data_IF_214351840934
#
_entry.id   IF_214351840934
#
_cell.length_a   1.000
_cell.length_b   1.000
_cell.length_c   1.000
_cell.angle_alpha   90.00
_cell.angle_beta   90.00
_cell.angle_gamma   90.00
#
_symmetry.space_group_name_H-M   'P 1'
#
loop_
_entity.id
_entity.type
_entity.pdbx_description
1 polymer ?
#
# COMPACT_ATOMS: atom_id res chain seq x y z
N UNK A 1 -28.82 14.43 6.03
CA UNK A 1 -28.78 13.28 7.31
C UNK A 1 -27.40 13.16 7.27
N UNK A 2 -26.66 13.94 8.77
CA UNK A 2 -25.45 13.11 9.61
C UNK A 2 -25.59 11.30 9.94
N UNK A 3 -24.89 10.85 9.84
CA UNK A 3 -24.90 9.08 10.60
C UNK A 3 -24.81 10.11 12.05
N UNK A 4 -25.10 9.21 12.85
CA UNK A 4 -25.07 9.92 14.26
C UNK A 4 -24.59 8.50 15.07
N UNK A 5 -23.80 7.45 14.85
CA UNK A 5 -23.48 6.18 15.33
C UNK A 5 -21.98 6.08 15.66
N UNK A 6 -21.10 6.38 16.55
CA UNK A 6 -19.81 5.95 16.82
C UNK A 6 -19.63 4.43 17.27
N UNK A 7 -18.99 3.63 16.70
CA UNK A 7 -18.23 2.58 17.44
C UNK A 7 -17.77 3.03 18.45
N UNK A 8 -18.21 2.53 19.71
CA UNK A 8 -18.00 3.17 20.99
C UNK A 8 -17.09 1.53 21.45
N UNK A 9 -16.09 1.12 21.80
CA UNK A 9 -14.74 0.71 22.64
C UNK A 9 -13.61 -0.10 21.79
N UNK A 10 -12.55 0.88 21.95
CA UNK A 10 -11.54 0.42 22.08
C UNK A 10 -10.80 2.02 23.05
N UNK A 11 -10.65 1.39 24.46
CA UNK A 11 -9.30 2.04 24.44
C UNK A 11 -8.23 1.93 24.63
N UNK A 12 -7.21 3.11 24.56
CA UNK A 12 -6.33 3.00 24.02
C UNK A 12 -5.28 2.70 25.38
N UNK A 13 -4.76 1.23 25.12
CA UNK A 13 -3.72 0.54 26.15
C UNK A 13 -2.29 1.69 25.25
N UNK A 14 -1.79 2.18 26.38
CA UNK A 14 -0.49 2.65 26.17
C UNK A 14 0.53 1.57 25.71
N UNK A 15 0.93 1.49 24.95
CA UNK A 15 1.90 0.29 24.21
C UNK A 15 3.16 0.96 23.76
N UNK A 16 4.14 1.15 24.26
CA UNK A 16 5.89 1.57 23.82
C UNK A 16 5.67 2.21 22.53
N UNK A 17 5.26 3.15 22.02
CA UNK A 17 5.29 3.86 20.86
C UNK A 17 6.97 4.29 20.55
N UNK A 18 7.98 4.37 21.47
CA UNK A 18 8.82 4.89 21.82
C UNK A 18 10.33 4.63 20.31
N UNK A 19 9.49 3.62 19.68
CA UNK A 19 10.75 3.18 18.60
C UNK A 19 10.24 3.32 17.41
N UNK A 20 9.10 3.62 16.86
CA UNK A 20 8.69 3.77 15.20
C UNK A 20 7.47 5.09 15.19
N UNK A 21 7.62 5.72 14.28
CA UNK A 21 7.18 6.84 14.15
C UNK A 21 6.24 7.19 12.88
N UNK A 22 4.75 7.41 13.15
CA UNK A 22 4.59 7.31 12.14
C UNK A 22 4.68 8.55 10.67
N UNK A 23 4.71 7.74 9.43
CA UNK A 23 4.68 8.90 8.52
C UNK A 23 3.64 10.16 8.52
N UNK A 24 3.99 11.50 8.22
CA UNK A 24 3.10 12.25 7.45
C UNK A 24 2.71 12.30 6.10
N UNK A 25 1.33 12.17 5.75
CA UNK A 25 1.32 12.38 4.24
C UNK A 25 1.17 13.99 4.22
N UNK A 26 1.50 14.46 2.83
CA UNK A 26 1.18 16.07 2.88
C UNK A 26 -0.02 16.11 2.88
N UNK A 27 -0.20 17.19 3.78
CA UNK A 27 -1.80 17.63 4.28
C UNK A 27 -1.93 18.59 3.04
N UNK A 28 -3.83 18.79 2.96
CA UNK A 28 -3.73 19.82 1.63
C UNK A 28 -3.72 21.21 2.34
N UNK A 29 -3.04 22.20 2.05
CA UNK A 29 -2.36 23.61 2.00
C UNK A 29 -4.12 23.90 2.82
N UNK A 30 -3.76 24.88 3.93
CA UNK A 30 -5.40 25.38 4.41
C UNK A 30 -5.84 25.70 3.99
N UNK A 31 -7.18 25.90 3.14
CA UNK A 31 -7.97 26.64 2.03
C UNK A 31 -7.59 25.73 0.67
N UNK A 32 -7.54 24.43 0.54
CA UNK A 32 -7.20 23.95 -0.62
C UNK A 32 -8.19 23.34 -1.35
N UNK A 33 -9.69 23.01 -0.54
CA UNK A 33 -10.93 22.51 -0.68
C UNK A 33 -11.76 22.87 -0.22
N UNK A 34 -13.16 23.84 -0.50
CA UNK A 34 -14.16 23.76 -0.06
C UNK A 34 -14.43 22.56 1.05
N UNK A 35 -14.84 22.49 2.24
CA UNK A 35 -15.70 21.83 2.96
C UNK A 35 -16.67 20.99 2.63
N UNK A 36 -16.64 19.93 2.93
CA UNK A 36 -17.50 18.75 1.60
C UNK A 36 -17.05 18.61 0.40
N UNK A 37 -16.26 18.83 -0.10
CA UNK A 37 -15.23 18.43 -1.30
C UNK A 37 -14.43 17.67 -0.91
N UNK A 38 -13.97 16.86 -1.90
CA UNK A 38 -12.80 15.47 -2.39
C UNK A 38 -11.81 16.12 -3.20
N UNK A 39 -10.36 16.69 -2.87
CA UNK A 39 -9.57 16.98 -3.51
C UNK A 39 -9.29 15.44 -4.32
N UNK A 40 -10.01 16.00 -5.86
CA UNK A 40 -8.76 14.84 -7.09
C UNK A 40 -7.67 15.86 -7.97
N UNK A 41 -6.43 14.94 -7.55
CA UNK A 41 -5.52 15.73 -8.42
C UNK A 41 -5.97 16.01 -9.69
N UNK A 42 -5.51 16.86 -10.21
CA UNK A 42 -6.48 17.12 -11.85
C UNK A 42 -5.17 15.99 -12.95
N UNK A 43 -5.93 15.50 -13.38
CA UNK A 43 -4.96 14.43 -14.67
C UNK A 43 -4.58 15.49 -15.94
N UNK A 44 -3.72 15.68 -15.95
CA UNK A 44 -2.91 15.86 -17.65
C UNK A 44 -2.96 15.16 -18.63
N UNK A 45 -2.96 15.48 -19.58
CA UNK A 45 -2.68 14.60 -20.88
C UNK A 45 -1.78 13.74 -21.19
N UNK A 46 -0.18 14.59 -20.62
CA UNK A 46 0.88 14.14 -20.45
C UNK A 46 0.64 12.70 -19.23
N UNK A 47 0.10 12.92 -18.05
CA UNK A 47 -0.37 12.03 -17.02
C UNK A 47 -0.55 10.84 -17.92
N UNK A 48 -2.06 10.81 -18.57
CA UNK A 48 -2.14 9.58 -19.34
C UNK A 48 -1.40 9.19 -20.24
N UNK A 49 -0.76 9.83 -21.02
CA UNK A 49 0.43 9.06 -21.66
C UNK A 49 1.64 8.06 -21.16
N UNK A 50 2.02 8.70 -19.89
CA UNK A 50 2.99 8.17 -19.37
C UNK A 50 2.44 7.20 -18.42
N UNK A 51 1.16 6.83 -18.19
CA UNK A 51 0.90 5.97 -17.37
C UNK A 51 0.80 4.71 -18.57
N UNK A 52 -0.19 5.11 -19.87
CA UNK A 52 0.20 4.08 -20.92
C UNK A 52 1.42 3.66 -20.75
N UNK A 53 2.38 4.20 -20.37
CA UNK A 53 3.73 3.51 -20.75
C UNK A 53 3.83 2.88 -19.52
N UNK A 54 3.29 2.84 -18.90
CA UNK A 54 3.62 2.39 -17.31
C UNK A 54 3.24 1.33 -16.60
N UNK A 55 1.90 0.90 -17.76
CA UNK A 55 1.01 -0.14 -17.23
C UNK A 55 1.75 -1.38 -17.64
N UNK A 56 2.96 -2.16 -18.04
CA UNK A 56 3.40 -3.52 -18.10
C UNK A 56 3.85 -3.90 -16.91
N UNK A 57 4.07 -3.36 -15.65
CA UNK A 57 4.27 -3.10 -14.25
C UNK A 57 3.20 -4.10 -14.11
N UNK A 58 3.90 -5.79 -13.62
CA UNK A 58 3.07 -6.56 -12.96
C UNK A 58 3.76 -6.59 -11.42
N UNK A 59 2.45 -6.27 -10.56
CA UNK A 59 3.00 -6.81 -9.37
C UNK A 59 1.77 -7.09 -8.76
N UNK A 60 1.85 -7.58 -7.60
CA UNK A 60 0.69 -8.43 -6.24
C UNK A 60 -0.68 -8.51 -7.34
N UNK A 61 -1.04 -9.78 -6.55
CA UNK A 61 -2.88 -9.69 -6.98
C UNK A 61 -3.78 -8.29 -6.76
N UNK A 62 -4.34 -7.88 -7.77
CA UNK A 62 -5.40 -7.03 -7.38
C UNK A 62 -6.14 -6.12 -7.12
N UNK A 63 -5.21 -5.76 -6.11
CA UNK A 63 -5.62 -4.82 -5.22
C UNK A 63 -3.85 -4.65 -4.46
N UNK A 64 -3.32 -3.48 -4.00
CA UNK A 64 -1.93 -2.48 -3.94
C UNK A 64 -2.34 -1.38 -2.98
N UNK A 65 -2.57 -1.16 -2.26
CA UNK A 65 -2.72 0.39 -1.42
C UNK A 65 -1.00 0.35 -0.69
N UNK A 66 -0.22 1.60 -1.34
CA UNK A 66 1.22 1.10 -0.82
C UNK A 66 1.81 2.24 -0.68
N UNK A 67 2.79 2.99 -0.99
CA UNK A 67 4.15 3.46 -0.90
C UNK A 67 4.56 2.88 -2.26
N UNK A 68 4.73 4.22 -3.22
CA UNK A 68 5.81 3.64 -4.52
C UNK A 68 7.09 5.37 -4.25
N UNK A 69 7.51 5.08 -5.69
CA UNK A 69 8.45 5.92 -6.35
C UNK A 69 8.12 5.23 -7.86
N UNK A 70 8.07 6.19 -8.92
CA UNK A 70 7.16 6.73 -10.01
C UNK A 70 8.02 8.01 -10.76
N UNK A 71 9.40 8.02 -11.04
CA UNK A 71 9.65 8.94 -11.90
C UNK A 71 9.17 9.29 -13.22
N UNK A 72 8.72 8.26 -14.29
CA UNK A 72 8.12 8.14 -15.51
C UNK A 72 6.97 8.67 -14.93
N UNK A 73 6.17 8.62 -14.42
CA UNK A 73 4.86 9.09 -13.86
C UNK A 73 4.70 10.43 -13.16
N UNK A 74 5.29 10.92 -12.33
CA UNK A 74 5.46 11.65 -11.76
C UNK A 74 6.26 13.24 -12.12
N UNK A 75 7.68 12.15 -12.74
CA UNK A 75 8.97 13.35 -13.16
C UNK A 75 9.71 13.75 -11.77
N UNK A 76 9.50 13.12 -11.30
CA UNK A 76 9.90 13.34 -9.94
C UNK A 76 10.71 11.73 -9.00
N UNK A 77 11.52 12.16 -8.29
CA UNK A 77 11.61 10.69 -7.25
C UNK A 77 10.85 10.23 -5.78
N UNK A 78 10.03 11.50 -5.55
CA UNK A 78 9.31 11.89 -4.42
C UNK A 78 8.47 10.53 -4.04
N UNK A 79 8.53 9.54 -2.91
CA UNK A 79 7.58 8.49 -2.72
C UNK A 79 6.25 9.63 -2.63
N UNK A 80 5.15 8.39 -2.82
CA UNK A 80 4.10 8.70 -2.94
C UNK A 80 3.14 7.51 -2.34
N UNK A 81 2.12 8.14 -1.64
CA UNK A 81 0.68 7.03 -1.25
C UNK A 81 0.37 6.58 -2.86
N UNK A 82 0.03 5.45 -3.46
CA UNK A 82 -1.01 4.87 -4.27
C UNK A 82 -1.50 3.65 -4.08
N UNK A 83 -2.41 3.78 -5.15
CA UNK A 83 -3.46 3.01 -5.15
C UNK A 83 -3.28 2.21 -6.56
N UNK A 84 -3.26 0.93 -6.85
CA UNK A 84 -3.47 0.19 -7.95
C UNK A 84 -4.35 -1.09 -8.01
N UNK A 85 -5.58 -1.01 -9.16
CA UNK A 85 -6.34 -1.84 -9.14
C UNK A 85 -6.62 -3.04 -10.36
N UNK A 86 -7.09 -4.39 -10.82
CA UNK A 86 -7.41 -4.97 -11.70
C UNK A 86 -8.11 -5.94 -11.90
N UNK A 87 -9.32 -5.75 -12.50
CA UNK A 87 -10.27 -7.32 -12.30
C UNK A 87 -9.89 -8.45 -13.21
N UNK A 88 -8.75 -8.77 -13.66
CA UNK A 88 -8.30 -9.55 -14.81
C UNK A 88 -7.02 -9.83 -14.39
N UNK A 89 -6.42 -9.54 -13.57
CA UNK A 89 -4.73 -10.08 -13.04
C UNK A 89 -3.97 -9.56 -13.83
N UNK A 90 -4.28 -8.29 -14.16
CA UNK A 90 -2.77 -7.12 -14.79
C UNK A 90 -2.98 -7.28 -16.23
N UNK A 91 -4.12 -8.37 -16.32
CA UNK A 91 -3.79 -8.16 -18.15
C UNK A 91 -4.26 -7.24 -19.07
N UNK A 92 -5.74 -6.53 -19.02
CA UNK A 92 -6.22 -5.83 -19.48
C UNK A 92 -6.99 -4.62 -19.13
N UNK A 93 -7.26 -4.95 -17.50
CA UNK A 93 -8.36 -3.87 -17.35
C UNK A 93 -7.34 -3.47 -15.73
N UNK A 94 -7.82 -2.43 -15.34
CA UNK A 94 -7.22 -1.95 -13.66
C UNK A 94 -7.24 -0.12 -13.77
N UNK A 95 -6.55 0.05 -13.43
CA UNK A 95 -6.13 1.34 -13.09
C UNK A 95 -5.29 1.75 -12.02
N UNK A 96 -4.54 2.64 -12.31
CA UNK A 96 -3.02 3.39 -11.12
C UNK A 96 -4.06 4.41 -10.86
N UNK A 97 -4.17 4.42 -9.54
CA UNK A 97 -4.95 5.62 -8.27
C UNK A 97 -6.71 6.20 -9.11
N UNK A 98 -6.30 7.34 -9.29
CA UNK A 98 -7.65 8.08 -10.17
C UNK A 98 -7.73 8.29 -11.35
N UNK A 99 -6.45 8.10 -11.63
CA UNK A 99 -6.39 8.37 -13.53
C UNK A 99 -7.25 7.81 -14.19
N UNK A 100 -8.21 7.26 -14.41
CA UNK A 100 -9.20 6.22 -14.70
C UNK A 100 -10.73 5.66 -13.92
N UNK A 101 -11.41 5.39 -14.31
CA UNK A 101 -12.83 4.95 -12.95
C UNK A 101 -12.63 3.34 -12.31
N UNK A 102 -12.47 3.50 -11.29
CA UNK A 102 -12.41 2.28 -10.49
C UNK A 102 -12.29 2.81 -8.89
N UNK A 103 -11.55 3.11 -8.41
CA UNK A 103 -11.38 3.97 -7.14
C UNK A 103 -12.17 4.81 -6.74
N UNK A 104 -12.79 5.12 -5.59
CA UNK A 104 -13.80 6.45 -5.38
C UNK A 104 -13.09 7.13 -4.11
N UNK A 105 -12.24 8.06 -4.60
CA UNK A 105 -11.88 8.80 -3.58
C UNK A 105 -12.84 9.48 -2.58
N UNK A 106 -13.25 9.39 -1.30
CA UNK A 106 -13.77 10.50 -0.57
C UNK A 106 -13.14 11.02 0.70
N UNK A 107 -11.70 10.52 0.94
CA UNK A 107 -11.36 11.88 1.94
C UNK A 107 -10.60 13.02 1.37
N UNK A 108 -10.96 13.71 1.95
CA UNK A 108 -11.24 15.72 2.08
C UNK A 108 -9.73 16.34 2.91
N UNK A 109 -8.96 15.10 3.41
CA UNK A 109 -7.29 15.50 4.35
C UNK A 109 -6.40 15.33 3.16
N UNK A 110 -6.66 14.46 2.40
CA UNK A 110 -5.55 13.97 1.57
C UNK A 110 -5.57 13.00 0.16
N UNK A 111 -5.53 12.81 -0.75
CA UNK A 111 -5.35 12.19 -1.75
C UNK A 111 -4.71 11.04 -2.34
N UNK A 112 -5.40 10.37 -2.89
CA UNK A 112 -3.90 8.91 -3.59
C UNK A 112 -3.43 9.71 -4.39
N UNK A 113 -1.76 9.60 -4.33
CA UNK A 113 -0.78 10.49 -5.21
C UNK A 113 -0.39 11.29 -4.16
N UNK A 114 -0.92 11.46 -3.00
CA UNK A 114 0.15 12.33 -1.88
C UNK A 114 1.17 11.95 -1.95
N UNK A 115 2.48 12.91 -1.35
CA UNK A 115 3.70 12.73 -0.90
C UNK A 115 3.42 12.54 0.04
N UNK A 116 4.54 11.51 0.60
CA UNK A 116 5.11 11.15 1.88
C UNK A 116 6.15 12.55 2.02
N UNK A 117 5.56 12.84 3.45
CA UNK A 117 6.44 14.39 3.52
C UNK A 117 7.93 13.68 4.62
N UNK A 118 7.63 13.01 5.06
CA UNK A 118 8.83 12.10 6.22
C UNK A 118 9.04 10.56 5.69
N UNK A 119 9.71 10.25 5.37
CA UNK A 119 10.30 9.38 4.55
C UNK A 119 10.83 8.43 6.03
N UNK A 120 11.59 6.92 6.26
CA UNK A 120 12.53 6.44 7.07
C UNK A 120 13.94 6.79 6.06
N UNK A 121 15.08 7.21 6.82
CA UNK A 121 15.93 7.21 6.94
C UNK A 121 17.15 6.14 7.45
N UNK A 122 18.03 5.75 6.47
CA UNK A 122 18.19 5.03 6.24
C UNK A 122 19.58 4.77 7.85
N UNK A 123 19.62 3.42 8.91
CA UNK A 123 20.36 3.71 9.84
C UNK A 123 19.71 4.95 11.04
N UNK A 124 18.61 4.92 10.98
CA UNK A 124 18.17 6.44 11.37
C UNK A 124 16.17 5.96 12.10
N UNK A 125 15.85 7.14 12.13
CA UNK A 125 14.50 7.16 12.34
C UNK A 125 13.61 5.91 10.90
N UNK A 126 13.10 5.04 11.63
CA UNK A 126 11.84 4.39 10.41
C UNK A 126 10.33 4.41 10.94
N UNK A 127 9.77 5.31 9.44
CA UNK A 127 8.71 5.67 9.52
C UNK A 127 7.62 4.26 9.15
N UNK A 128 6.33 4.51 9.67
CA UNK A 128 5.70 3.53 9.05
C UNK A 128 4.03 4.14 8.64
N UNK A 129 3.49 3.75 8.25
CA UNK A 129 1.82 3.75 7.50
C UNK A 129 1.09 2.60 7.79
N UNK A 130 0.03 2.79 8.41
CA UNK A 130 -1.03 1.58 8.38
C UNK A 130 -1.48 1.32 7.56
N UNK A 131 -1.82 0.80 7.32
CA UNK A 131 -3.51 0.48 5.77
C UNK A 131 -4.41 -0.68 6.20
N UNK A 132 -5.50 -0.37 6.05
CA UNK A 132 -6.27 -1.50 6.12
C UNK A 132 -6.96 -1.76 4.94
N UNK A 133 -7.30 -2.71 4.58
CA UNK A 133 -8.46 -2.72 3.36
C UNK A 133 -9.58 -4.75 3.63
N UNK A 134 -10.92 -3.85 3.48
CA UNK A 134 -11.63 -5.19 3.81
C UNK A 134 -12.88 -5.20 2.93
N UNK A 135 -13.75 -5.76 3.25
CA UNK A 135 -15.24 -5.74 2.21
C UNK A 135 -15.86 -5.38 3.07
N UNK A 136 -16.68 -4.11 2.44
CA UNK A 136 -17.92 -3.75 3.20
C UNK A 136 -19.36 -5.05 3.37
N UNK A 137 -20.09 -5.30 3.81
CA UNK A 137 -20.97 -6.65 4.46
C UNK A 137 -22.22 -5.74 3.55
N UNK A 138 -22.49 -4.88 3.50
CA UNK A 138 -23.39 -4.03 2.96
C UNK A 138 -23.95 -4.06 1.30
N UNK A 139 -22.69 -3.60 0.94
CA UNK A 139 -22.42 -2.74 -0.10
C UNK A 139 -21.65 -3.86 -1.24
N UNK A 140 -20.82 -4.78 -0.34
CA UNK A 140 -19.44 -5.39 -0.90
C UNK A 140 -17.95 -5.23 -1.74
N UNK A 141 -18.42 -3.52 -0.94
CA UNK A 141 -17.24 -2.45 -1.93
C UNK A 141 -16.24 -2.55 -0.88
N UNK A 142 -14.60 -2.52 -1.40
CA UNK A 142 -13.28 -2.99 -0.86
C UNK A 142 -13.32 -1.46 -0.16
N UNK A 143 -13.34 -1.38 1.05
CA UNK A 143 -12.49 0.10 1.65
C UNK A 143 -11.34 0.46 2.29
N UNK A 144 -10.95 1.37 1.81
CA UNK A 144 -9.65 1.39 1.90
C UNK A 144 -9.07 2.71 2.93
N UNK A 145 -8.90 2.29 4.14
CA UNK A 145 -8.18 2.85 5.35
C UNK A 145 -6.78 3.37 5.13
N UNK A 146 -6.77 4.27 5.60
CA UNK A 146 -4.87 4.26 5.97
C UNK A 146 -5.01 5.23 6.93
N UNK A 147 -3.52 5.61 7.75
CA UNK A 147 -3.41 5.89 8.93
C UNK A 147 -3.74 5.39 10.27
N UNK A 148 -3.07 5.64 11.19
CA UNK A 148 -3.35 5.41 12.66
C UNK A 148 -4.54 5.46 13.10
N UNK A 149 -4.83 6.70 12.87
CA UNK A 149 -6.58 7.29 12.76
C UNK A 149 -7.53 6.39 11.93
N UNK A 150 -7.25 5.17 11.31
CA UNK A 150 -7.96 4.70 10.82
C UNK A 150 -8.65 6.59 9.31
N UNK A 151 -8.09 6.89 9.12
CA UNK A 151 -8.78 7.92 7.82
C UNK A 151 -9.29 7.01 6.93
N UNK A 152 -11.01 7.01 6.79
CA UNK A 152 -11.21 6.23 5.23
C UNK A 152 -10.96 7.36 4.13
N UNK A 153 -10.17 6.32 3.25
CA UNK A 153 -9.81 7.20 2.25
C UNK A 153 -10.62 7.51 0.95
N UNK A 154 -11.39 6.22 0.95
CA UNK A 154 -12.69 5.97 -0.46
C UNK A 154 -12.79 3.72 -0.57
N UNK A 155 -12.79 3.83 -1.23
CA UNK A 155 -13.31 2.42 -1.82
C UNK A 155 -13.44 2.00 -3.24
N UNK A 156 -13.05 1.00 -3.40
CA UNK A 156 -13.89 0.00 -4.84
C UNK A 156 -14.82 -0.63 -5.03
N UNK A 157 -15.62 -0.20 -6.33
CA UNK A 157 -17.09 -0.73 -6.10
C UNK A 157 -16.95 -2.38 -6.42
N UNK A 158 -17.43 -2.54 -5.61
CA UNK A 158 -17.89 -4.21 -6.04
C UNK A 158 -17.81 -4.61 -7.46
N UNK A 159 -18.77 -3.63 -8.24
CA UNK A 159 -18.97 -4.25 -9.57
C UNK A 159 -18.04 -4.39 -10.71
N UNK A 160 -16.47 -3.34 -10.09
CA UNK A 160 -15.52 -3.60 -11.08
C UNK A 160 -14.89 -4.90 -11.05
N UNK A 161 -15.39 -5.74 -10.13
CA UNK A 161 -14.24 -6.85 -9.80
C UNK A 161 -14.97 -8.11 -10.30
N UNK A 162 -14.36 -9.08 -11.12
CA UNK A 162 -15.07 -10.61 -10.75
C UNK A 162 -14.92 -11.68 -9.67
N UNK A 163 -14.05 -11.32 -9.70
CA UNK A 163 -13.54 -12.37 -8.28
C UNK A 163 -13.58 -11.95 -6.89
N UNK A 164 -12.95 -10.76 -7.13
CA UNK A 164 -12.80 -9.79 -5.67
C UNK A 164 -14.43 -9.76 -5.27
N UNK A 165 -15.33 -9.37 -5.98
CA UNK A 165 -16.65 -9.11 -6.04
C UNK A 165 -17.28 -10.18 -4.86
N UNK A 166 -16.70 -11.08 -4.75
CA UNK A 166 -17.06 -11.74 -3.29
C UNK A 166 -15.85 -12.50 -2.09
N UNK A 167 -15.17 -12.67 -2.36
CA UNK A 167 -13.89 -13.02 -1.55
C UNK A 167 -12.69 -12.74 -2.03
N UNK A 168 -11.68 -12.58 -1.28
CA UNK A 168 -10.17 -13.18 -1.76
C UNK A 168 -9.59 -14.39 -1.45
N UNK A 169 -9.45 -15.22 -2.28
CA UNK A 169 -8.59 -16.28 -2.06
C UNK A 169 -7.17 -16.45 -1.92
N UNK A 170 -6.59 -15.20 -1.68
CA UNK A 170 -5.07 -14.55 -1.60
C UNK A 170 -4.78 -13.51 -1.10
N UNK A 171 -4.17 -13.21 -0.34
CA UNK A 171 -3.63 -12.02 0.17
C UNK A 171 -1.96 -11.92 0.07
N UNK A 172 -1.49 -10.72 0.01
CA UNK A 172 -0.02 -10.76 -0.33
C UNK A 172 0.97 -9.53 0.54
N UNK A 173 1.84 -9.70 1.05
CA UNK A 173 2.04 -8.12 1.58
C UNK A 173 3.86 -8.53 1.09
N UNK A 174 4.16 -7.19 1.08
CA UNK A 174 5.60 -7.23 0.55
C UNK A 174 5.46 -6.21 -0.79
N UNK A 175 6.57 -5.90 -1.60
CA UNK A 175 7.45 -4.78 -2.43
C UNK A 175 7.33 -5.42 -3.81
N UNK A 176 6.99 -4.65 -4.91
CA UNK A 176 7.47 -4.77 -6.44
C UNK A 176 8.33 -3.85 -6.55
N UNK A 177 9.22 -4.44 -7.97
CA UNK A 177 9.98 -3.83 -8.35
C UNK A 177 9.74 -3.75 -10.20
N UNK A 178 10.02 -2.67 -10.82
CA UNK A 178 9.68 -3.08 -12.31
C UNK A 178 10.92 -1.79 -12.89
N UNK A 179 11.67 -2.80 -14.04
CA UNK A 179 11.83 -2.06 -15.37
C UNK A 179 11.47 -2.06 -16.62
N UNK A 180 11.62 -1.41 -17.52
CA UNK A 180 11.24 -1.70 -18.85
C UNK A 180 12.18 -2.83 -19.40
N UNK A 181 11.61 -3.16 -20.45
CA UNK A 181 11.91 -4.11 -21.20
C UNK A 181 13.49 -4.01 -22.32
N UNK A 182 14.45 -4.33 -21.31
CA UNK A 182 15.86 -3.60 -21.87
C UNK A 182 16.74 -3.18 -21.40
N UNK A 183 16.45 -3.05 -20.07
CA UNK A 183 16.89 -1.78 -19.46
C UNK A 183 17.44 -3.38 -18.16
N UNK A 184 18.86 -3.91 -18.20
CA UNK A 184 19.06 -4.77 -17.09
C UNK A 184 19.48 -4.24 -15.86
N UNK A 185 19.61 -3.31 -15.57
CA UNK A 185 19.39 -2.71 -14.01
C UNK A 185 18.14 -2.48 -13.51
N UNK A 186 17.35 -3.82 -12.88
CA UNK A 186 16.61 -3.58 -11.79
C UNK A 186 16.89 -2.56 -10.52
N UNK A 187 15.72 -1.65 -10.17
CA UNK A 187 15.96 -0.84 -9.55
C UNK A 187 15.90 -1.14 -7.51
N UNK A 188 16.83 0.14 -7.08
CA UNK A 188 16.74 -0.52 -5.70
C UNK A 188 15.04 -0.63 -4.85
N UNK A 189 15.06 -1.60 -3.79
CA UNK A 189 13.46 -1.93 -3.12
C UNK A 189 13.74 -1.44 -2.18
N UNK A 190 12.75 -0.83 -1.27
CA UNK A 190 12.96 0.20 0.04
C UNK A 190 13.95 0.65 0.09
N UNK A 191 15.11 0.38 1.08
CA UNK A 191 16.01 0.92 1.20
C UNK A 191 17.39 0.74 0.47
N UNK A 192 17.15 -0.01 -0.48
CA UNK A 192 18.49 -0.89 -1.37
C UNK A 192 18.91 -1.58 -0.72
N UNK A 193 18.83 -1.95 0.41
CA UNK A 193 19.79 -3.37 1.44
C UNK A 193 18.91 -4.45 1.53
N UNK A 194 19.70 -5.36 1.99
CA UNK A 194 19.18 -6.97 2.37
C UNK A 194 18.41 -6.85 3.21
N UNK A 195 17.30 -7.49 3.36
CA UNK A 195 16.36 -7.65 4.87
C UNK A 195 16.75 -8.44 6.26
N UNK A 196 18.00 -9.19 6.25
CA UNK A 196 19.18 -9.37 6.96
C UNK A 196 19.65 -8.25 7.79
N UNK A 197 19.84 -7.24 7.42
CA UNK A 197 20.15 -5.97 7.73
C UNK A 197 18.74 -5.73 9.18
N UNK A 198 18.13 -5.91 9.09
CA UNK A 198 17.02 -5.58 9.77
C UNK A 198 16.61 -4.09 10.25
N UNK A 199 16.11 -4.06 11.65
CA UNK A 199 15.66 -2.78 12.14
C UNK A 199 16.81 -1.50 11.46
N UNK A 200 16.07 -0.58 11.28
CA UNK A 200 16.50 0.79 11.13
C UNK A 200 17.32 1.06 9.37
N UNK A 201 16.99 -0.74 9.10
CA UNK A 201 18.09 -0.40 7.92
C UNK A 201 17.14 -1.24 6.49
N UNK A 202 16.51 -2.19 7.07
CA UNK A 202 15.55 -3.04 6.00
C UNK A 202 14.17 -2.31 6.04
N UNK A 203 13.37 -2.53 4.98
CA UNK A 203 11.95 -2.29 4.72
C UNK A 203 11.47 -3.23 5.25
N UNK A 204 9.48 -2.86 5.85
CA UNK A 204 9.38 -4.09 6.70
C UNK A 204 8.08 -3.82 6.64
N UNK A 205 6.94 -4.85 6.68
CA UNK A 205 5.79 -5.14 7.37
C UNK A 205 5.94 -5.47 8.56
N UNK A 206 4.71 -4.82 9.56
CA UNK A 206 4.52 -5.68 10.76
C UNK A 206 2.99 -5.41 11.42
N UNK A 207 2.66 -6.01 12.10
CA UNK A 207 1.30 -6.12 12.32
C UNK A 207 0.36 -6.57 11.14
N UNK A 208 0.79 -7.85 10.47
CA UNK A 208 0.05 -8.59 9.45
C UNK A 208 -1.14 -8.97 10.33
N UNK A 209 -2.34 -8.72 9.78
CA UNK A 209 -3.43 -9.31 10.14
C UNK A 209 -4.55 -9.61 8.61
N UNK A 210 -5.30 -10.12 8.58
CA UNK A 210 -6.54 -10.62 7.96
C UNK A 210 -7.87 -10.86 8.68
N UNK A 211 -8.73 -10.70 8.25
CA UNK A 211 -10.05 -10.71 8.66
C UNK A 211 -10.72 -12.23 7.26
N UNK A 212 -11.10 -13.40 8.04
CA UNK A 212 -11.75 -14.05 7.09
C UNK A 212 -12.96 -14.59 6.63
N UNK A 213 -13.66 -14.13 7.37
CA UNK A 213 -15.13 -13.64 7.08
C UNK A 213 -15.34 -12.09 7.54
N UNK A 214 -16.41 -11.55 6.59
CA UNK A 214 -16.70 -10.26 6.74
C UNK A 214 -17.39 -9.94 7.73
N UNK A 215 -17.22 -9.34 8.47
CA UNK A 215 -17.96 -9.08 10.18
C UNK A 215 -17.22 -9.35 11.23
N UNK A 216 -16.10 -10.50 10.82
CA UNK A 216 -15.72 -10.79 12.03
C UNK A 216 -14.23 -9.82 12.16
N UNK A 217 -13.72 -10.29 13.54
CA UNK A 217 -12.27 -9.29 13.97
C UNK A 217 -11.09 -9.81 13.24
N UNK A 218 -9.93 -8.86 13.48
CA UNK A 218 -8.69 -8.99 12.73
C UNK A 218 -8.19 -10.31 13.48
N UNK A 219 -7.36 -11.43 12.82
CA UNK A 219 -6.62 -12.37 13.45
C UNK A 219 -5.13 -12.45 12.38
N UNK A 220 -4.53 -12.94 13.52
CA UNK A 220 -2.93 -12.95 12.86
C UNK A 220 -3.06 -14.50 11.50
N UNK A 221 -2.10 -14.35 10.43
CA UNK A 221 -2.30 -15.46 9.41
C UNK A 221 -1.65 -16.68 9.90
N UNK A 222 -2.24 -17.90 9.67
CA UNK A 222 -1.67 -19.04 10.17
C UNK A 222 -0.02 -19.52 9.37
N UNK A 223 1.03 -19.99 10.43
CA UNK A 223 1.83 -20.30 9.80
C UNK A 223 1.92 -21.17 8.86
N UNK A 224 0.85 -21.99 9.08
CA UNK A 224 1.12 -23.07 7.82
C UNK A 224 0.15 -22.88 6.71
N UNK A 225 -0.12 -21.60 6.44
CA UNK A 225 -0.94 -20.91 5.23
C UNK A 225 0.21 -19.66 4.88
N UNK A 226 0.99 -19.39 5.52
CA UNK A 226 2.32 -18.30 4.89
C UNK A 226 3.43 -18.89 3.76
N UNK A 227 3.52 -17.99 2.82
CA UNK A 227 4.94 -18.41 2.12
C UNK A 227 5.55 -17.23 2.02
N UNK A 228 7.19 -17.39 2.15
CA UNK A 228 7.33 -16.36 2.23
C UNK A 228 8.29 -16.89 0.17
N UNK A 229 8.70 -15.55 -0.65
CA UNK A 229 8.43 -15.87 -2.03
C UNK A 229 9.52 -14.55 -2.83
N UNK A 230 10.42 -14.73 -3.51
CA UNK A 230 11.23 -13.89 -4.09
C UNK A 230 11.09 -14.49 -5.58
N UNK A 231 11.01 -13.06 -6.56
CA UNK A 231 11.06 -13.79 -8.04
C UNK A 231 12.54 -13.89 -8.36
N UNK A 232 13.23 -12.74 -7.84
CA UNK A 232 14.66 -12.60 -8.18
C UNK A 232 15.65 -11.98 -6.45
N UNK A 233 16.20 -13.74 -6.23
CA UNK A 233 16.37 -13.76 -4.69
C UNK A 233 17.72 -13.24 -4.77
N UNK A 234 18.04 -13.10 -6.10
CA UNK A 234 20.06 -12.66 -5.93
C UNK A 234 19.91 -10.83 -5.55
N UNK A 235 18.37 -10.25 -5.82
CA UNK A 235 18.26 -8.99 -6.39
C UNK A 235 17.23 -8.56 -4.86
N UNK A 236 16.71 -9.30 -4.62
CA UNK A 236 15.25 -8.94 -3.42
C UNK A 236 15.13 -9.89 -2.74
N UNK A 237 15.36 -10.16 -1.68
CA UNK A 237 14.96 -11.31 -0.59
C UNK A 237 13.94 -10.59 0.48
N UNK A 238 13.36 -11.67 1.34
CA UNK A 238 12.40 -11.31 2.21
C UNK A 238 13.02 -12.61 3.26
N UNK A 239 12.92 -11.99 4.75
CA UNK A 239 12.99 -12.12 5.42
C UNK A 239 12.30 -12.48 6.67
N UNK A 240 11.16 -13.27 6.63
CA UNK A 240 10.48 -13.82 7.77
C UNK A 240 11.35 -14.76 8.68
N UNK A 241 10.89 -14.34 9.77
CA UNK A 241 11.11 -15.17 11.15
C UNK A 241 11.52 -13.87 12.36
N UNK A 242 10.74 -14.08 12.83
CA UNK A 242 10.69 -13.57 14.27
C UNK A 242 9.40 -12.81 14.55
N UNK A 243 8.39 -13.52 15.61
CA UNK A 243 7.48 -12.49 16.35
C UNK A 243 8.37 -11.03 17.07
N UNK A 244 8.63 -10.57 16.26
CA UNK A 244 9.22 -9.25 16.44
C UNK A 244 8.41 -8.30 17.46
N UNK A 245 8.49 -8.69 18.46
CA UNK A 245 7.76 -7.86 19.80
C UNK A 245 6.17 -7.72 20.13
N UNK A 246 5.61 -8.77 19.75
CA UNK A 246 4.20 -9.01 20.32
C UNK A 246 3.05 -10.22 20.20
N UNK A 247 3.83 -11.31 19.56
CA UNK A 247 3.58 -12.08 18.92
C UNK A 247 2.50 -11.44 17.73
N UNK A 248 3.01 -10.90 16.96
CA UNK A 248 1.99 -10.37 16.00
C UNK A 248 3.51 -10.48 14.69
N UNK A 249 2.65 -11.03 13.35
CA UNK A 249 3.52 -11.67 12.44
C UNK A 249 4.28 -10.20 11.30
N UNK A 250 5.69 -10.17 11.47
CA UNK A 250 6.28 -8.78 10.84
C UNK A 250 7.61 -9.66 10.31
N UNK A 251 7.90 -8.94 8.39
CA UNK A 251 8.94 -9.66 8.05
C UNK A 251 9.47 -8.17 7.12
N UNK A 252 11.19 -8.49 6.79
CA UNK A 252 11.77 -7.22 6.12
C UNK A 252 11.71 -8.09 5.29
N UNK A 253 11.90 -6.82 4.18
CA UNK A 253 12.42 -7.10 2.77
C UNK A 253 13.21 -5.95 2.52
N UNK A 254 13.77 -6.66 0.93
CA UNK A 254 14.37 -5.24 0.41
C UNK A 254 15.83 -6.20 -1.08
N UNK A 255 16.06 -4.97 -0.97
CA UNK A 255 17.50 -5.34 -1.56
C UNK A 255 18.14 -4.25 -2.55
N UNK A 256 19.42 -4.68 -3.29
CA UNK A 256 20.28 -3.19 -3.89
C UNK A 256 19.83 -3.28 -5.34
N UNK A 257 19.15 -3.91 -6.19
CA UNK A 257 18.44 -4.26 -7.18
C UNK A 257 20.18 -4.62 -8.13
N UNK A 258 19.46 -4.04 -9.29
CA UNK A 258 20.98 -3.92 -10.34
C UNK A 258 20.61 -5.19 -11.26
N UNK A 259 21.86 -6.24 -11.80
CA UNK A 259 21.85 -7.20 -12.17
C UNK A 259 21.36 -8.77 -12.15
N UNK A 260 20.32 -9.48 -12.18
CA UNK A 260 19.04 -9.76 -10.92
C UNK A 260 19.68 -11.47 -11.63
N UNK A 261 19.95 -11.63 -12.67
CA UNK A 261 19.94 -12.99 -13.26
C UNK A 261 18.23 -12.84 -13.75
N UNK A 262 18.37 -13.88 -14.46
CA UNK A 262 17.20 -14.73 -15.21
C UNK A 262 16.86 -15.65 -14.35
#
# INVERSE_FOLDING_TARGET
MRPTTFLQGVTPQEDSSSILESSKIEELPRGGCPSETVPIRRITKEDLIRTKLSSNIHPFTQETPSSHVNPKLYGDNKTRLFTRWTADNYQTTGCYNTLCPGFVQISNYFSVDSILDTVSIYNGIQRQLKFSVFQDQFTGNWMFFIGHQNHFMGYWPRSIFQNLGYYANSIEWGGATHSLVGEENMPQMGSGHFPEEGYRKACFFHRVHLIPTIGDDFINPSETDLAMISNKPNCYRVLGKDLIWSSEYAFYFGGPGGTCGS
#
